data_IF_168016888446
#
_entry.id   IF_168016888446
#
_cell.length_a   1.000
_cell.length_b   1.000
_cell.length_c   1.000
_cell.angle_alpha   90.00
_cell.angle_beta   90.00
_cell.angle_gamma   90.00
#
_symmetry.space_group_name_H-M   'P 1'
#
loop_
_entity.id
_entity.type
_entity.pdbx_description
1 polymer ?
#
# COMPACT_ATOMS: atom_id res chain seq x y z
N UNK A 1 -7.31 -1.19 -4.63
CA UNK A 1 -7.49 -1.92 -3.01
C UNK A 1 -7.91 -1.08 -1.94
N UNK A 2 -8.03 -1.50 -1.06
CA UNK A 2 -8.19 -0.81 0.30
C UNK A 2 -6.82 0.25 0.33
N UNK A 3 -5.95 -0.10 0.53
CA UNK A 3 -4.87 1.32 0.58
C UNK A 3 -4.61 2.02 -0.44
N UNK A 4 -4.88 1.51 -1.76
CA UNK A 4 -4.93 2.42 -2.68
C UNK A 4 -6.25 3.31 -2.98
N UNK A 5 -7.53 3.14 -2.99
CA UNK A 5 -8.23 3.77 -2.20
C UNK A 5 -8.38 5.16 -1.25
N UNK A 6 -7.59 4.77 -0.19
CA UNK A 6 -6.90 5.76 1.15
C UNK A 6 -6.46 6.40 1.06
N UNK A 7 -4.80 6.00 0.19
CA UNK A 7 -3.85 7.13 -0.74
C UNK A 7 -4.60 7.84 -1.59
N UNK A 8 -5.57 7.48 -2.34
CA UNK A 8 -5.96 8.24 -3.33
C UNK A 8 -7.28 9.46 -2.21
N UNK A 9 -7.53 8.86 -1.72
CA UNK A 9 -8.61 10.14 -0.42
C UNK A 9 -7.51 11.10 0.23
N UNK A 10 -6.34 10.42 0.73
CA UNK A 10 -5.15 10.96 1.48
C UNK A 10 -4.36 13.02 0.20
N UNK A 11 -4.21 12.12 -0.67
CA UNK A 11 -3.67 12.61 -2.23
C UNK A 11 -4.59 13.73 -2.60
N UNK A 12 -5.89 13.87 -2.49
CA UNK A 12 -6.66 14.73 -2.97
C UNK A 12 -6.42 15.88 -2.14
N UNK A 13 -6.89 15.71 -0.31
CA UNK A 13 -6.19 16.67 0.21
C UNK A 13 -4.94 17.11 0.35
N UNK A 14 -3.87 16.89 -0.18
CA UNK A 14 -2.66 17.02 0.00
C UNK A 14 -2.17 17.83 -1.39
N UNK A 15 -2.00 19.55 -1.25
CA UNK A 15 -1.62 20.21 -2.61
C UNK A 15 -0.16 19.58 -3.21
N UNK A 16 0.12 18.56 -2.30
CA UNK A 16 1.73 18.86 -2.84
C UNK A 16 2.33 17.33 -3.54
N UNK A 17 1.17 16.31 -4.01
CA UNK A 17 0.43 15.12 -4.90
C UNK A 17 -0.25 15.40 -5.67
N UNK A 18 -0.37 14.60 -6.98
CA UNK A 18 -1.18 14.71 -7.36
C UNK A 18 -1.82 13.49 -8.29
N UNK A 19 -2.34 12.87 -7.80
CA UNK A 19 -2.91 12.00 -8.74
C UNK A 19 -3.14 11.60 -9.97
N UNK A 20 -2.78 11.05 -11.09
CA UNK A 20 -2.87 11.20 -12.51
C UNK A 20 -3.62 10.35 -13.32
N UNK A 21 -3.29 8.91 -12.45
CA UNK A 21 -4.40 7.63 -12.85
C UNK A 21 -4.06 6.61 -11.64
N UNK A 22 -4.81 5.84 -12.29
CA UNK A 22 -4.98 4.47 -11.42
C UNK A 22 -5.25 3.08 -11.89
N UNK A 23 -4.78 1.79 -11.90
CA UNK A 23 -4.54 0.96 -12.13
C UNK A 23 -5.28 -0.09 -11.52
N UNK A 24 -6.47 -0.69 -11.90
CA UNK A 24 -6.96 -2.21 -11.33
C UNK A 24 -7.56 -2.82 -12.04
N UNK A 25 -7.04 -4.24 -13.25
CA UNK A 25 -7.87 -5.16 -14.03
C UNK A 25 -8.60 -5.93 -13.36
N UNK A 26 -9.69 -5.66 -12.24
CA UNK A 26 -10.47 -6.74 -11.58
C UNK A 26 -11.77 -5.95 -11.42
N UNK A 27 -11.88 -4.20 -11.88
CA UNK A 27 -13.08 -3.65 -11.56
C UNK A 27 -12.94 -2.85 -12.60
N UNK A 28 -14.31 -2.24 -13.11
CA UNK A 28 -14.64 -1.30 -14.17
C UNK A 28 -14.71 0.37 -13.26
N UNK A 29 -14.69 0.84 -14.40
CA UNK A 29 -14.52 2.40 -13.62
C UNK A 29 -15.94 2.75 -13.10
N UNK A 30 -17.05 2.18 -13.62
CA UNK A 30 -18.53 2.79 -12.69
C UNK A 30 -17.99 2.10 -10.92
N UNK A 31 -17.59 0.77 -10.90
CA UNK A 31 -17.44 -0.05 -10.21
C UNK A 31 -16.31 1.09 -8.89
N UNK A 32 -15.19 1.72 -9.56
CA UNK A 32 -14.57 2.21 -8.93
C UNK A 32 -14.91 3.82 -8.62
N UNK A 33 -15.77 4.12 -9.16
CA UNK A 33 -16.58 5.09 -8.30
C UNK A 33 -17.60 5.01 -7.09
N UNK A 34 -17.66 3.56 -7.40
CA UNK A 34 -19.28 3.28 -6.37
C UNK A 34 -18.48 2.50 -4.82
N UNK A 35 -16.90 1.99 -5.33
CA UNK A 35 -15.66 1.92 -4.21
C UNK A 35 -15.23 3.01 -3.16
N UNK A 36 -15.10 3.80 -4.27
CA UNK A 36 -14.70 5.43 -3.58
C UNK A 36 -15.71 5.93 -3.04
N UNK A 37 -16.56 5.75 -3.40
CA UNK A 37 -17.83 7.12 -2.90
C UNK A 37 -17.99 5.88 -1.59
N UNK A 38 -18.35 4.94 -1.09
CA UNK A 38 -18.73 4.41 0.00
C UNK A 38 -17.66 3.06 0.38
N UNK A 39 -17.24 3.72 1.57
CA UNK A 39 -16.19 3.26 2.63
C UNK A 39 -17.33 2.45 4.09
N UNK A 40 -16.98 1.38 4.41
CA UNK A 40 -17.54 0.77 5.86
C UNK A 40 -16.42 0.90 6.35
N UNK A 41 -15.54 1.79 6.49
CA UNK A 41 -14.58 1.69 7.80
C UNK A 41 -14.51 3.46 7.60
N UNK A 42 -14.27 3.81 6.84
CA UNK A 42 -13.95 5.45 6.52
C UNK A 42 -15.37 6.36 6.52
N UNK A 43 -16.00 5.45 5.81
CA UNK A 43 -17.82 6.55 5.97
C UNK A 43 -17.58 6.66 4.26
N UNK A 44 -18.90 7.29 3.90
CA UNK A 44 -18.89 7.99 2.44
C UNK A 44 -17.96 9.19 2.10
N UNK A 45 -17.91 9.23 0.81
CA UNK A 45 -16.89 9.77 0.82
C UNK A 45 -17.50 11.76 0.36
N UNK A 46 -17.28 12.81 0.75
CA UNK A 46 -17.75 13.95 1.34
C UNK A 46 -17.82 14.73 0.01
N UNK A 47 -17.29 14.32 -1.20
CA UNK A 47 -17.32 15.28 -2.25
C UNK A 47 -17.89 14.66 -3.63
N UNK A 48 -17.36 15.00 -4.81
CA UNK A 48 -18.45 14.40 -6.08
C UNK A 48 -17.24 13.62 -6.99
N UNK A 49 -17.86 12.49 -7.08
CA UNK A 49 -17.07 11.45 -7.57
C UNK A 49 -18.07 11.01 -8.87
N UNK A 50 -17.39 10.95 -9.69
CA UNK A 50 -18.10 10.54 -11.30
C UNK A 50 -16.91 9.95 -12.44
N UNK A 51 -17.95 9.37 -13.57
CA UNK A 51 -17.18 9.19 -14.74
C UNK A 51 -17.45 10.26 -15.68
N UNK A 52 -16.35 10.78 -16.47
CA UNK A 52 -16.50 11.58 -17.64
C UNK A 52 -15.43 11.22 -18.22
N UNK A 53 -16.00 10.72 -19.82
CA UNK A 53 -14.89 10.76 -20.62
C UNK A 53 -14.47 9.36 -20.94
N UNK A 54 -14.33 8.06 -19.82
CA UNK A 54 -14.03 7.36 -19.52
C UNK A 54 -12.41 7.76 -18.38
N UNK A 55 -12.66 8.65 -17.73
CA UNK A 55 -11.75 9.06 -16.63
C UNK A 55 -12.83 8.50 -15.24
N UNK A 56 -11.82 8.36 -14.28
CA UNK A 56 -12.42 8.67 -12.90
C UNK A 56 -12.56 10.23 -12.45
N UNK A 57 -13.63 11.02 -12.49
CA UNK A 57 -13.47 12.37 -11.09
C UNK A 57 -13.45 12.44 -10.49
N UNK A 58 -12.77 13.06 -9.61
CA UNK A 58 -12.99 13.41 -8.17
C UNK A 58 -12.76 15.03 -8.09
N UNK A 59 -13.92 15.45 -7.48
CA UNK A 59 -13.48 17.24 -7.24
C UNK A 59 -13.26 17.96 -8.42
N UNK A 60 -13.82 17.29 -10.04
CA UNK A 60 -13.37 17.87 -10.72
C UNK A 60 -12.37 17.43 -11.16
N UNK A 61 -11.45 16.62 -11.06
CA UNK A 61 -10.00 16.30 -11.20
C UNK A 61 -9.62 15.10 -11.41
N UNK A 62 -9.44 14.82 -13.10
CA UNK A 62 -9.41 14.12 -13.59
C UNK A 62 -8.38 12.89 -13.62
N UNK A 63 -8.32 11.36 -13.41
CA UNK A 63 -7.56 10.75 -13.49
C UNK A 63 -7.59 9.52 -14.39
N UNK A 64 -6.78 9.29 -15.02
CA UNK A 64 -7.01 8.25 -15.97
C UNK A 64 -7.02 6.53 -15.54
N UNK A 65 -7.74 6.21 -16.29
CA UNK A 65 -8.03 4.54 -15.76
C UNK A 65 -7.07 3.90 -16.66
N UNK A 66 -6.51 2.56 -16.13
CA UNK A 66 -5.91 1.46 -16.74
C UNK A 66 -6.58 0.45 -15.90
N UNK A 67 -6.67 -0.81 -17.30
CA UNK A 67 -6.93 -2.37 -16.84
C UNK A 67 -5.92 -3.11 -16.74
N UNK A 68 -4.85 -2.80 -16.84
CA UNK A 68 -3.47 -4.07 -17.31
C UNK A 68 -3.33 -4.99 -15.82
N UNK A 69 -2.71 -6.34 -16.14
CA UNK A 69 -2.82 -7.70 -15.17
C UNK A 69 -0.73 -7.10 -15.00
N UNK A 70 -0.71 -7.24 -16.68
CA UNK A 70 1.07 -6.73 -16.46
C UNK A 70 1.48 -5.52 -16.07
N UNK A 71 2.12 -5.16 -15.02
CA UNK A 71 2.67 -3.81 -14.76
C UNK A 71 3.67 -3.08 -16.01
N UNK A 72 4.33 -3.88 -16.54
CA UNK A 72 5.12 -3.09 -17.52
C UNK A 72 4.59 -2.76 -18.63
N UNK A 73 2.86 -3.06 -19.05
CA UNK A 73 2.04 -2.53 -20.21
C UNK A 73 1.15 -1.69 -19.83
N UNK A 74 1.27 -0.95 -18.50
CA UNK A 74 0.73 0.36 -17.77
C UNK A 74 1.27 1.38 -18.73
N UNK A 75 0.67 2.20 -19.14
CA UNK A 75 1.19 3.60 -19.59
C UNK A 75 1.58 4.95 -18.93
N UNK A 76 2.43 4.33 -17.72
CA UNK A 76 2.48 5.57 -16.51
C UNK A 76 3.00 6.85 -17.16
N UNK A 77 3.98 6.83 -17.84
CA UNK A 77 4.68 7.52 -18.98
C UNK A 77 3.16 8.18 -20.22
N UNK A 78 2.74 8.15 -20.40
CA UNK A 78 1.86 8.85 -21.16
C UNK A 78 0.77 10.07 -20.60
N UNK A 79 0.78 9.91 -19.46
CA UNK A 79 0.06 10.21 -17.94
C UNK A 79 0.82 11.16 -17.24
N UNK A 80 2.04 11.27 -17.19
CA UNK A 80 3.05 12.14 -16.65
C UNK A 80 3.45 11.30 -15.25
N UNK A 81 3.04 10.21 -15.24
CA UNK A 81 3.22 9.74 -13.54
C UNK A 81 4.53 9.69 -13.33
N UNK A 82 5.33 10.27 -12.47
CA UNK A 82 6.71 10.17 -12.18
C UNK A 82 7.01 8.95 -10.93
N UNK A 83 5.86 8.55 -9.83
CA UNK A 83 5.96 7.47 -8.65
C UNK A 83 4.78 7.02 -9.10
N UNK A 84 4.73 5.81 -8.59
CA UNK A 84 3.77 4.84 -8.52
C UNK A 84 3.88 3.91 -6.99
N UNK A 85 2.33 4.16 -6.88
CA UNK A 85 2.48 3.42 -5.14
C UNK A 85 1.90 2.15 -5.76
N UNK A 86 2.58 0.82 -5.32
CA UNK A 86 2.35 -0.55 -5.87
C UNK A 86 1.62 -0.99 -4.73
N UNK A 87 0.65 -0.89 -4.28
CA UNK A 87 -0.64 -1.27 -3.74
C UNK A 87 -1.64 -2.76 -3.67
N UNK A 88 -1.18 -3.71 -4.66
CA UNK A 88 -1.91 -4.75 -5.41
C UNK A 88 -1.31 -5.92 -4.16
N UNK A 89 -0.51 -6.09 -3.56
CA UNK A 89 0.21 -6.72 -2.43
C UNK A 89 0.92 -7.99 -3.06
N UNK A 90 0.99 -7.70 -4.48
CA UNK A 90 1.23 -9.20 -4.95
C UNK A 90 3.37 -8.83 -5.88
N UNK A 91 3.36 -7.47 -6.34
CA UNK A 91 4.43 -6.68 -6.73
C UNK A 91 5.33 -6.25 -5.61
N UNK A 92 5.99 -7.43 -4.71
CA UNK A 92 6.44 -7.01 -3.61
C UNK A 92 7.77 -7.09 -3.58
N UNK A 93 8.80 -7.12 -4.61
CA UNK A 93 10.20 -7.36 -4.46
C UNK A 93 10.70 -6.26 -5.43
N UNK A 94 11.67 -5.56 -5.80
CA UNK A 94 12.52 -4.87 -6.35
C UNK A 94 12.19 -5.26 -8.40
N UNK A 95 12.24 -6.07 -8.19
CA UNK A 95 12.49 -7.08 -9.33
C UNK A 95 11.07 -6.73 -10.09
N UNK A 96 9.81 -7.44 -9.43
CA UNK A 96 8.26 -6.99 -10.11
C UNK A 96 8.06 -5.68 -9.88
N UNK A 97 8.33 -4.91 -8.86
CA UNK A 97 7.67 -3.72 -8.68
C UNK A 97 8.80 -2.90 -9.83
N UNK A 98 9.86 -3.47 -10.09
CA UNK A 98 10.60 -2.33 -11.53
C UNK A 98 9.58 -2.59 -12.52
N UNK A 99 9.12 -3.75 -13.22
CA UNK A 99 7.95 -3.82 -14.17
C UNK A 99 7.52 -2.24 -14.31
N UNK A 100 7.24 -1.36 -13.48
CA UNK A 100 6.13 -0.32 -13.34
C UNK A 100 7.45 0.83 -14.47
N UNK A 101 8.33 0.41 -13.92
CA UNK A 101 9.56 1.64 -14.86
C UNK A 101 9.68 1.16 -16.45
N UNK A 102 9.05 0.48 -16.82
CA UNK A 102 9.35 -0.25 -18.31
C UNK A 102 8.04 0.81 -19.04
N UNK A 103 6.29 0.96 -18.23
CA UNK A 103 5.17 1.64 -18.44
C UNK A 103 6.31 3.33 -18.34
N UNK A 104 7.04 3.77 -18.02
CA UNK A 104 7.51 5.54 -17.93
C UNK A 104 7.68 5.66 -16.64
N UNK A 105 7.24 5.17 -15.63
CA UNK A 105 6.97 5.55 -14.30
C UNK A 105 9.05 5.49 -13.61
N UNK A 106 9.09 6.57 -13.04
CA UNK A 106 10.79 6.63 -12.57
C UNK A 106 10.67 6.26 -11.49
N UNK A 107 9.71 6.39 -10.11
CA UNK A 107 9.88 5.15 -8.91
C UNK A 107 8.95 4.78 -8.33
N UNK A 108 8.97 3.66 -7.96
CA UNK A 108 8.07 2.92 -7.38
C UNK A 108 8.04 2.57 -5.63
N UNK A 109 6.80 3.25 -5.15
CA UNK A 109 7.00 2.65 -3.73
C UNK A 109 5.78 1.59 -3.41
N UNK A 110 6.46 0.40 -2.85
CA UNK A 110 5.52 -0.58 -2.23
C UNK A 110 4.82 -0.36 -1.19
N UNK A 111 3.76 -0.70 -0.87
CA UNK A 111 2.95 -0.63 0.40
C UNK A 111 3.11 -1.61 1.06
N UNK A 112 4.16 -2.27 1.06
CA UNK A 112 3.96 -3.19 1.85
C UNK A 112 5.54 -3.96 2.16
N UNK A 113 5.80 -4.37 3.20
CA UNK A 113 7.25 -5.23 3.60
C UNK A 113 8.08 -5.65 2.19
N UNK A 114 8.91 -5.73 1.51
CA UNK A 114 9.98 -6.19 0.62
C UNK A 114 10.68 -7.01 1.22
N UNK A 115 11.51 -7.85 0.34
CA UNK A 115 12.24 -8.92 0.63
C UNK A 115 13.53 -8.52 0.58
N UNK A 116 13.46 -7.19 -0.71
CA UNK A 116 14.74 -6.94 -1.39
C UNK A 116 14.73 -5.41 -1.57
N UNK A 117 14.03 -4.57 -1.34
CA UNK A 117 13.41 -2.89 -1.86
C UNK A 117 14.22 -2.93 -0.26
N UNK A 118 14.99 -1.70 0.19
CA UNK A 118 15.10 -0.71 1.38
C UNK A 118 13.68 -0.69 1.81
N UNK A 119 14.08 -0.38 3.30
CA UNK A 119 12.24 -0.21 4.04
C UNK A 119 12.76 1.19 4.40
N UNK A 120 11.67 2.13 3.93
CA UNK A 120 11.66 3.47 5.13
C UNK A 120 10.26 3.58 5.94
N UNK A 121 11.11 3.95 7.17
CA UNK A 121 9.88 4.92 7.87
C UNK A 121 10.31 5.76 8.27
N UNK A 122 8.83 6.71 7.65
CA UNK A 122 8.72 8.30 7.71
C UNK A 122 9.57 8.56 9.38
N UNK A 123 10.20 9.75 9.64
CA UNK A 123 10.48 9.63 11.47
C UNK A 123 11.29 8.50 11.70
N UNK A 124 11.72 8.04 11.15
CA UNK A 124 12.93 7.06 11.89
C UNK A 124 13.86 6.77 11.16
N UNK A 125 14.16 7.04 9.22
CA UNK A 125 15.16 6.52 8.89
C UNK A 125 15.20 7.52 7.24
N UNK A 126 14.56 8.48 6.99
CA UNK A 126 14.31 9.10 5.99
C UNK A 126 16.40 9.55 5.42
N UNK A 127 16.44 9.94 6.50
CA UNK A 127 17.69 9.90 6.21
C UNK A 127 18.67 9.39 5.34
N UNK A 128 18.69 8.19 5.84
CA UNK A 128 19.22 6.97 4.60
C UNK A 128 18.36 6.66 2.96
N UNK A 129 17.93 7.88 2.95
CA UNK A 129 17.24 7.60 0.87
C UNK A 129 18.20 8.41 0.63
N UNK A 130 18.48 6.83 -0.06
CA UNK A 130 19.51 7.58 -1.56
C UNK A 130 18.41 7.57 -2.84
N UNK A 131 18.46 8.90 -3.44
CA UNK A 131 17.87 9.42 -4.85
C UNK A 131 18.41 8.44 -6.05
N UNK A 132 18.92 7.90 -5.81
CA UNK A 132 19.49 6.42 -6.98
C UNK A 132 18.15 5.68 -6.73
N UNK A 133 17.59 5.47 -5.50
CA UNK A 133 16.71 3.88 -5.83
C UNK A 133 15.56 4.39 -5.93
N UNK A 134 15.48 3.35 -7.27
CA UNK A 134 14.17 3.46 -8.12
C UNK A 134 12.79 2.47 -7.63
N UNK A 135 12.92 1.98 -6.88
CA UNK A 135 12.00 0.83 -5.84
C UNK A 135 12.84 0.78 -4.55
N UNK A 136 11.53 1.55 -3.71
CA UNK A 136 11.78 1.29 -1.92
C UNK A 136 10.20 0.72 -1.58
N UNK A 137 10.35 0.57 -0.21
CA UNK A 137 9.44 -0.12 0.86
C UNK A 137 8.92 0.78 1.71
N UNK A 138 7.71 1.08 1.82
CA UNK A 138 7.31 1.96 3.10
C UNK A 138 6.70 0.95 4.24
N UNK A 139 7.90 -0.35 4.56
CA UNK A 139 7.65 -1.28 5.03
C UNK A 139 6.04 -1.78 5.70
N UNK A 140 5.85 -1.88 6.94
CA UNK A 140 3.92 -2.14 7.03
C UNK A 140 3.70 -1.72 7.98
N UNK A 141 2.49 -1.66 7.97
CA UNK A 141 1.63 -0.61 8.86
C UNK A 141 2.33 -1.03 10.73
N UNK A 142 2.41 -2.12 11.21
CA UNK A 142 3.06 -2.94 11.94
C UNK A 142 4.61 -1.84 12.46
N UNK A 143 5.54 -2.49 11.35
CA UNK A 143 6.72 -1.44 11.45
C UNK A 143 6.49 -0.03 11.29
N UNK A 144 5.65 0.59 11.01
CA UNK A 144 5.25 2.19 10.84
C UNK A 144 4.87 2.60 12.38
N UNK A 145 4.34 1.47 13.36
CA UNK A 145 3.82 1.75 14.56
C UNK A 145 4.87 1.48 15.60
N UNK A 146 5.71 0.43 15.23
CA UNK A 146 6.86 -0.27 15.80
C UNK A 146 8.25 0.74 15.93
N UNK A 147 8.70 1.05 15.00
CA UNK A 147 9.89 1.70 14.52
C UNK A 147 9.78 3.10 15.00
N UNK A 148 9.31 3.87 15.45
CA UNK A 148 9.40 5.15 16.36
C UNK A 148 9.34 5.13 17.91
N UNK A 149 8.52 4.16 18.23
CA UNK A 149 8.46 3.54 19.56
C UNK A 149 9.80 3.11 20.23
N UNK A 150 10.05 2.15 19.46
CA UNK A 150 11.53 1.37 19.06
C UNK A 150 12.66 2.35 19.61
N UNK A 151 12.81 3.21 18.28
CA UNK A 151 13.69 4.36 18.14
C UNK A 151 13.79 5.16 19.86
N UNK A 152 12.88 5.65 20.20
CA UNK A 152 13.03 7.03 20.82
C UNK A 152 13.19 5.47 22.39
N UNK A 153 13.04 4.84 22.56
CA UNK A 153 13.27 3.95 23.51
C UNK A 153 14.50 3.35 23.87
N UNK A 154 15.20 3.28 22.72
CA UNK A 154 16.69 2.44 22.41
C UNK A 154 17.45 3.99 22.23
N UNK A 155 17.53 5.01 21.47
CA UNK A 155 18.04 5.75 22.15
C UNK A 155 18.41 6.98 23.18
N UNK A 156 17.48 6.68 24.25
CA UNK A 156 17.62 6.78 25.33
C UNK A 156 18.17 6.28 26.50
N UNK A 157 17.44 4.96 26.24
CA UNK A 157 18.01 3.59 27.37
C UNK A 157 18.42 2.37 27.23
N UNK A 158 18.54 2.36 25.37
CA UNK A 158 19.52 1.00 25.07
C UNK A 158 18.11 -0.18 25.13
N UNK A 159 17.78 -0.71 23.72
CA UNK A 159 17.00 -1.87 23.99
C UNK A 159 17.95 -3.21 23.88
N UNK A 160 18.18 -4.03 25.01
CA UNK A 160 19.20 -5.51 24.80
C UNK A 160 18.62 -6.09 24.05
N UNK A 161 17.13 -6.50 24.27
CA UNK A 161 16.11 -7.70 23.46
C UNK A 161 14.66 -6.80 23.84
N UNK A 162 13.79 -7.84 22.49
CA UNK A 162 12.66 -7.37 22.63
C UNK A 162 11.40 -8.29 21.85
N UNK A 163 10.75 -8.51 22.52
CA UNK A 163 9.06 -9.23 21.99
C UNK A 163 8.29 -8.30 21.87
N UNK A 164 7.36 -8.71 20.66
CA UNK A 164 6.28 -7.85 20.42
C UNK A 164 5.34 -8.59 19.97
N UNK A 165 3.81 -8.41 20.56
CA UNK A 165 2.98 -9.20 19.56
C UNK A 165 1.45 -7.77 19.53
N UNK A 166 1.33 -8.23 18.13
CA UNK A 166 0.12 -6.84 17.66
C UNK A 166 -1.11 -7.79 17.69
N UNK A 167 -2.28 -6.83 17.83
CA UNK A 167 -3.52 -7.60 18.04
C UNK A 167 -4.28 -6.79 16.82
N UNK A 168 -3.73 -7.25 15.74
CA UNK A 168 -4.47 -6.96 14.59
C UNK A 168 -5.50 -6.98 14.08
N UNK A 169 -6.36 -6.04 13.11
CA UNK A 169 -7.13 -5.76 12.71
C UNK A 169 -7.67 -6.58 11.34
N UNK A 170 -8.77 -7.01 10.71
CA UNK A 170 -9.02 -8.01 9.43
C UNK A 170 -8.61 -7.33 8.70
N UNK A 171 -8.00 -8.12 7.50
CA UNK A 171 -7.60 -7.59 6.35
C UNK A 171 -7.77 -8.70 5.37
N UNK A 172 -7.70 -8.01 3.95
CA UNK A 172 -8.29 -8.81 2.59
C UNK A 172 -7.87 -10.13 2.53
N UNK A 173 -6.33 -10.66 3.11
CA UNK A 173 -6.40 -12.26 2.95
C UNK A 173 -6.82 -12.88 3.70
N UNK A 174 -7.76 -12.45 4.66
CA UNK A 174 -8.63 -13.21 5.29
C UNK A 174 -9.77 -13.61 4.96
N UNK A 175 -10.30 -15.03 5.19
CA UNK A 175 -11.39 -15.51 4.70
C UNK A 175 -12.54 -15.27 5.81
N UNK A 176 -13.71 -15.11 5.04
CA UNK A 176 -15.31 -14.77 5.53
C UNK A 176 -15.88 -16.44 6.69
N UNK A 177 -15.61 -17.18 5.71
CA UNK A 177 -15.89 -19.00 6.16
C UNK A 177 -14.55 -19.71 5.97
N UNK A 178 -14.33 -20.59 7.00
CA UNK A 178 -12.98 -21.35 7.06
C UNK A 178 -13.01 -21.87 5.14
N UNK A 179 -11.62 -22.04 4.96
CA UNK A 179 -11.40 -22.50 3.09
C UNK A 179 -9.79 -22.07 3.41
N UNK A 180 -9.29 -22.87 1.88
CA UNK A 180 -7.53 -22.79 1.70
C UNK A 180 -7.05 -21.87 2.37
N UNK A 181 -6.20 -21.45 2.85
CA UNK A 181 -4.89 -20.60 2.43
C UNK A 181 -3.70 -21.58 1.97
N UNK A 182 -3.54 -20.39 1.24
CA UNK A 182 -2.30 -20.78 0.27
C UNK A 182 -0.44 -20.35 1.35
N UNK A 183 -0.72 -19.54 2.27
CA UNK A 183 -0.13 -19.05 2.99
C UNK A 183 0.42 -19.60 4.20
N UNK A 184 -0.61 -19.69 5.14
CA UNK A 184 -0.73 -20.64 6.33
C UNK A 184 -1.91 -21.25 6.87
N UNK A 185 -2.26 -22.33 7.29
CA UNK A 185 -3.68 -22.80 7.29
C UNK A 185 -4.29 -22.18 8.61
N UNK A 186 -3.77 -21.54 9.25
CA UNK A 186 -4.57 -20.58 10.47
C UNK A 186 -5.38 -19.56 9.74
N UNK A 187 -4.69 -18.73 8.98
CA UNK A 187 -5.66 -17.69 8.00
C UNK A 187 -6.89 -18.01 7.24
N UNK A 188 -6.59 -19.56 7.28
CA UNK A 188 -7.67 -19.91 6.36
C UNK A 188 -9.06 -20.38 7.19
N UNK A 189 -9.14 -20.08 8.40
CA UNK A 189 -10.38 -19.96 9.70
C UNK A 189 -11.00 -19.08 9.01
N UNK A 190 -12.33 -18.44 9.67
CA UNK A 190 -13.29 -17.85 9.76
C UNK A 190 -13.02 -16.67 10.33
N UNK A 191 -12.99 -15.49 10.16
CA UNK A 191 -12.12 -14.12 10.65
C UNK A 191 -13.02 -13.25 11.52
N UNK A 192 -14.34 -13.37 11.41
CA UNK A 192 -15.51 -13.25 12.21
C UNK A 192 -15.41 -13.71 13.54
N UNK A 193 -14.86 -14.90 13.95
CA UNK A 193 -15.33 -15.85 14.86
C UNK A 193 -13.78 -16.30 15.49
N UNK A 194 -12.87 -16.35 15.22
CA UNK A 194 -11.75 -16.47 15.44
C UNK A 194 -10.72 -15.47 16.11
N UNK A 195 -9.85 -15.83 17.31
CA UNK A 195 -8.39 -14.91 17.29
C UNK A 195 -7.57 -15.89 16.69
N UNK A 196 -6.87 -14.97 15.34
CA UNK A 196 -6.07 -15.89 14.53
C UNK A 196 -4.45 -15.68 14.98
N UNK A 197 -3.49 -16.81 15.56
CA UNK A 197 -1.81 -15.95 15.42
C UNK A 197 -1.61 -16.55 14.00
N UNK A 198 -0.93 -15.11 13.63
CA UNK A 198 -0.08 -15.33 12.43
C UNK A 198 1.41 -14.63 12.51
N UNK A 199 2.16 -15.16 11.82
CA UNK A 199 3.57 -14.72 11.68
C UNK A 199 3.64 -13.29 11.36
N UNK A 200 4.50 -12.64 11.79
CA UNK A 200 4.48 -11.20 11.41
C UNK A 200 6.36 -10.80 11.35
N UNK A 201 6.80 -10.19 10.28
CA UNK A 201 8.33 -10.04 10.06
C UNK A 201 8.38 -8.11 10.93
N UNK A 202 7.40 -7.93 11.54
CA UNK A 202 7.53 -6.13 11.62
C UNK A 202 8.60 -5.98 12.89
N UNK A 203 8.82 -6.56 14.09
CA UNK A 203 9.82 -6.63 15.04
C UNK A 203 11.34 -6.79 14.22
N UNK A 204 11.27 -7.93 13.25
CA UNK A 204 12.51 -7.88 12.43
C UNK A 204 13.05 -6.77 11.70
N UNK A 205 12.22 -6.10 10.53
CA UNK A 205 11.82 -4.68 9.91
C UNK A 205 12.47 -3.79 10.74
N UNK A 206 12.23 -3.64 11.77
CA UNK A 206 12.40 -2.01 12.70
C UNK A 206 14.12 -2.22 13.06
N UNK A 207 14.46 -3.80 13.47
CA UNK A 207 16.21 -3.59 13.19
C UNK A 207 16.89 -3.48 11.81
N UNK A 208 16.24 -3.17 11.04
CA UNK A 208 16.59 -3.05 9.61
C UNK A 208 16.36 -1.86 9.45
N UNK A 209 15.07 -0.81 10.03
CA UNK A 209 14.99 0.64 9.22
C UNK A 209 15.81 1.60 9.91
#
# INVERSE_FOLDING_TARGET
GRIGRIVLRNALANPNVEVVAVNDPFIDLDYMVYMLKYDSVHGRFKGHVEVRNGKLVVEGHEIAVFAEKDPASIPWGSVGAAYVVESTGVFTTVEKASAHLAGGAKKVVISAPSADAPMFVVGVNLDKYDPSFKVISNASCTTNCLAPLAKVIHDNFGIVEGLMTTVHSTTATQKTVDGPSKKDWRGGRAVGNNIIPSSTGAAKAVARS
#
